data_IF_315469599636
#
_entry.id   IF_315469599636
#
_cell.length_a   1.000
_cell.length_b   1.000
_cell.length_c   1.000
_cell.angle_alpha   90.00
_cell.angle_beta   90.00
_cell.angle_gamma   90.00
#
_symmetry.space_group_name_H-M   'P 1'
#
loop_
_entity.id
_entity.type
_entity.pdbx_description
1 polymer ?
#
# COMPACT_ATOMS: atom_id res chain seq x y z
N UNK A 1 -5.56 -6.34 -17.67
CA UNK A 1 -5.90 -6.22 -16.41
C UNK A 1 -6.07 -7.53 -15.71
N UNK A 2 -7.46 -7.86 -16.55
CA UNK A 2 -8.41 -8.93 -15.99
C UNK A 2 -6.74 -10.69 -15.57
N UNK A 3 -6.52 -10.57 -16.88
CA UNK A 3 -5.33 -12.10 -16.43
C UNK A 3 -4.23 -11.53 -15.17
N UNK A 4 -4.27 -10.42 -14.07
CA UNK A 4 -2.91 -10.18 -13.34
C UNK A 4 -4.40 -10.42 -11.95
N UNK A 5 -5.77 -9.75 -12.10
CA UNK A 5 -6.14 -10.08 -11.00
C UNK A 5 -6.78 -11.81 -11.02
N UNK A 6 -6.61 -12.29 -11.96
CA UNK A 6 -6.86 -13.90 -11.49
C UNK A 6 -5.35 -14.49 -10.99
N UNK A 7 -4.16 -13.69 -11.31
CA UNK A 7 -2.98 -14.24 -10.67
C UNK A 7 -3.00 -14.28 -9.27
N UNK A 8 -3.77 -12.90 -8.83
CA UNK A 8 -3.92 -12.21 -7.66
C UNK A 8 -4.32 -12.81 -6.80
N UNK A 9 -5.80 -13.67 -7.42
CA UNK A 9 -6.84 -14.34 -6.53
C UNK A 9 -6.46 -15.45 -6.35
N UNK A 10 -5.71 -15.87 -7.01
CA UNK A 10 -4.95 -17.52 -7.04
C UNK A 10 -4.37 -17.70 -5.88
N UNK A 11 -3.10 -16.36 -5.63
CA UNK A 11 -3.09 -16.64 -4.32
C UNK A 11 -3.24 -16.38 -3.05
N UNK A 12 -4.73 -15.98 -2.56
CA UNK A 12 -5.11 -15.83 -2.05
C UNK A 12 -5.47 -16.80 -1.02
N UNK A 13 -5.40 -18.23 -1.42
CA UNK A 13 -5.57 -19.01 -0.74
C UNK A 13 -4.06 -19.15 0.36
N UNK A 14 -3.31 -19.24 -0.58
CA UNK A 14 -1.69 -18.87 -0.15
C UNK A 14 -1.51 -17.54 1.28
N UNK A 15 -1.56 -16.76 1.43
CA UNK A 15 -1.58 -15.61 2.00
C UNK A 15 -2.36 -15.93 3.29
N UNK A 16 -3.71 -16.44 2.86
CA UNK A 16 -4.54 -16.77 3.89
C UNK A 16 -4.11 -17.90 4.82
N UNK A 17 -3.17 -18.61 4.53
CA UNK A 17 -2.58 -19.95 5.11
C UNK A 17 -1.24 -19.38 5.87
N UNK A 18 -1.42 -18.52 5.60
CA UNK A 18 0.49 -17.71 6.57
C UNK A 18 -0.38 -16.57 7.48
N UNK A 19 0.97 -17.34 8.73
CA UNK A 19 1.03 -16.70 9.70
C UNK A 19 1.04 -15.33 9.58
N UNK A 20 0.76 -14.26 10.48
CA UNK A 20 0.82 -12.59 10.60
C UNK A 20 2.48 -12.74 10.69
N UNK A 21 2.38 -13.01 11.21
CA UNK A 21 4.38 -13.12 11.06
C UNK A 21 5.01 -13.20 9.53
N UNK A 22 4.27 -14.63 9.09
CA UNK A 22 5.26 -14.76 7.72
C UNK A 22 4.24 -14.09 6.73
N UNK A 23 3.32 -13.52 6.64
CA UNK A 23 3.02 -12.55 5.84
C UNK A 23 3.44 -10.82 6.11
N UNK A 24 4.16 -10.92 7.44
CA UNK A 24 5.33 -9.43 7.57
C UNK A 24 6.93 -9.65 6.90
N UNK A 25 7.14 -10.83 6.77
CA UNK A 25 8.40 -11.67 6.35
C UNK A 25 8.16 -11.21 5.07
N UNK A 26 7.25 -11.15 4.00
CA UNK A 26 6.79 -11.22 3.24
C UNK A 26 7.90 -10.08 2.25
N UNK A 27 7.44 -8.90 3.19
CA UNK A 27 8.54 -7.81 3.04
C UNK A 27 9.84 -7.68 2.72
N UNK A 28 10.67 -8.42 3.87
CA UNK A 28 11.98 -8.17 3.74
C UNK A 28 12.59 -9.25 2.72
N UNK A 29 11.85 -10.66 1.74
CA UNK A 29 11.60 -11.32 0.94
C UNK A 29 11.72 -10.43 -0.33
N UNK A 30 10.59 -9.70 -0.22
CA UNK A 30 10.31 -8.73 -1.80
C UNK A 30 11.37 -7.67 -2.07
N UNK A 31 11.86 -7.77 -0.81
CA UNK A 31 12.95 -6.26 -0.68
C UNK A 31 14.41 -6.71 -1.18
N UNK A 32 14.68 -7.93 -0.73
CA UNK A 32 15.69 -8.87 -1.17
C UNK A 32 15.67 -9.30 -2.40
N UNK A 33 14.47 -9.56 -3.36
CA UNK A 33 14.40 -10.02 -4.52
C UNK A 33 14.29 -8.81 -5.64
N UNK A 34 14.14 -7.37 -5.18
CA UNK A 34 14.68 -6.14 -5.51
C UNK A 34 16.06 -5.85 -5.95
N UNK A 35 16.42 -6.14 -4.30
CA UNK A 35 17.71 -6.10 -4.18
C UNK A 35 18.78 -7.29 -5.65
N UNK A 36 18.25 -8.14 -6.06
CA UNK A 36 18.38 -9.27 -6.69
C UNK A 36 18.44 -8.79 -8.49
N UNK A 37 17.26 -7.54 -8.01
CA UNK A 37 17.30 -7.13 -9.85
C UNK A 37 15.76 -7.41 -10.69
N UNK A 38 14.91 -8.29 -9.50
CA UNK A 38 13.52 -8.33 -9.77
C UNK A 38 13.16 -7.09 -10.16
N UNK A 39 12.04 -6.89 -10.47
CA UNK A 39 11.35 -5.94 -10.89
C UNK A 39 10.05 -5.76 -10.10
N UNK A 40 9.13 -4.10 -10.04
CA UNK A 40 8.24 -3.90 -9.21
C UNK A 40 6.99 -4.62 -9.71
N UNK A 41 6.91 -4.81 -11.18
CA UNK A 41 5.77 -5.34 -12.17
C UNK A 41 5.62 -7.18 -12.04
N UNK A 42 7.09 -7.66 -11.89
CA UNK A 42 7.04 -9.01 -11.25
C UNK A 42 7.01 -9.22 -9.91
N UNK A 43 7.09 -8.33 -9.16
CA UNK A 43 5.97 -8.82 -7.85
C UNK A 43 4.78 -8.39 -7.56
N UNK A 44 4.28 -7.82 -8.31
CA UNK A 44 3.32 -6.79 -8.34
C UNK A 44 1.83 -8.14 -7.85
N UNK A 45 1.75 -8.88 -8.52
CA UNK A 45 0.98 -10.14 -7.89
C UNK A 45 0.70 -10.89 -6.46
N UNK A 46 2.14 -11.25 -6.33
CA UNK A 46 2.13 -11.23 -4.75
C UNK A 46 2.20 -10.09 -3.84
N UNK A 47 2.34 -9.08 -4.22
CA UNK A 47 2.92 -7.62 -3.36
C UNK A 47 1.10 -7.38 -2.90
N UNK A 48 0.28 -7.18 -4.01
CA UNK A 48 -1.35 -7.05 -4.09
C UNK A 48 -2.20 -8.14 -3.30
N UNK A 49 -1.07 -9.42 -3.35
CA UNK A 49 -2.17 -10.17 -2.59
C UNK A 49 -2.25 -10.22 -1.09
N UNK A 50 -0.41 -9.59 -0.81
CA UNK A 50 -0.01 -9.93 1.05
C UNK A 50 -0.89 -8.46 1.00
N UNK A 51 -1.02 -7.30 0.40
CA UNK A 51 -1.46 -6.67 1.28
C UNK A 51 -3.19 -6.63 1.44
N UNK A 52 -4.20 -6.95 0.34
CA UNK A 52 -5.37 -7.61 0.14
C UNK A 52 -5.54 -8.21 1.68
N UNK A 53 -4.62 -9.55 2.20
CA UNK A 53 -4.48 -10.14 3.17
C UNK A 53 -4.50 -9.70 4.05
N UNK A 54 -3.48 -8.45 4.34
CA UNK A 54 -3.01 -7.67 5.39
C UNK A 54 -4.76 -6.65 5.67
N UNK A 55 -4.88 -5.78 4.61
CA UNK A 55 -6.07 -5.13 4.68
C UNK A 55 -7.62 -5.99 5.57
N UNK A 56 -7.45 -7.22 4.99
CA UNK A 56 -8.68 -8.35 5.64
C UNK A 56 -8.38 -8.83 6.97
N UNK A 57 -7.13 -8.65 7.27
CA UNK A 57 -6.64 -8.77 8.67
C UNK A 57 -7.22 -8.14 9.57
N UNK A 58 -6.28 -6.72 9.06
CA UNK A 58 -6.47 -5.46 10.39
C UNK A 58 -7.57 -4.36 10.57
N UNK A 59 -8.02 -4.57 9.26
CA UNK A 59 -9.12 -3.55 9.24
C UNK A 59 -10.58 -3.90 8.40
N UNK A 60 -10.78 -5.82 8.24
CA UNK A 60 -11.79 -6.00 7.64
C UNK A 60 -11.61 -6.02 6.59
N UNK A 61 -11.69 -5.41 5.72
CA UNK A 61 -11.66 -5.16 4.34
C UNK A 61 -10.80 -6.12 3.16
N UNK A 62 -11.67 -6.58 2.56
CA UNK A 62 -10.80 -7.23 1.05
C UNK A 62 -10.86 -6.30 0.40
N UNK A 63 -10.01 -6.39 -0.64
CA UNK A 63 -9.72 -5.64 -2.08
C UNK A 63 -11.24 -6.08 -2.70
N UNK A 64 -11.70 -5.67 -3.80
CA UNK A 64 -12.20 -6.25 -4.97
C UNK A 64 -11.73 -6.14 -5.71
N UNK A 65 -11.89 -7.05 -7.11
CA UNK A 65 -11.72 -7.06 -8.33
C UNK A 65 -11.26 -5.69 -9.11
N UNK A 66 -12.34 -4.93 -9.10
CA UNK A 66 -12.31 -3.55 -9.67
C UNK A 66 -11.09 -2.60 -8.88
N UNK A 67 -10.62 -2.89 -7.27
CA UNK A 67 -9.88 -1.90 -6.56
C UNK A 67 -8.65 -2.69 -7.25
N UNK A 68 -8.37 -3.86 -7.26
CA UNK A 68 -7.15 -4.65 -8.01
C UNK A 68 -6.82 -3.89 -8.95
N UNK A 69 -7.65 -3.59 -9.84
CA UNK A 69 -7.44 -2.74 -11.33
C UNK A 69 -6.99 -1.42 -11.09
N UNK A 70 -7.91 -0.82 -10.19
CA UNK A 70 -7.29 0.77 -9.89
C UNK A 70 -6.07 0.78 -9.29
N UNK A 71 -5.98 -0.17 -8.13
CA UNK A 71 -4.20 -0.14 -8.34
C UNK A 71 -3.35 -0.83 -8.87
N UNK A 72 -3.81 -1.20 -9.62
CA UNK A 72 -2.71 -1.42 -11.24
C UNK A 72 -2.76 -0.56 -12.18
N UNK A 73 -3.66 0.19 -12.09
CA UNK A 73 -3.64 1.93 -13.47
C UNK A 73 -2.79 2.63 -12.32
N UNK A 74 -3.08 2.83 -10.94
CA UNK A 74 -2.18 3.68 -10.23
C UNK A 74 -0.44 3.46 -10.30
N UNK A 75 -0.07 2.15 -10.18
CA UNK A 75 0.99 1.61 -10.48
C UNK A 75 1.76 2.08 -11.61
N UNK A 76 0.82 1.96 -12.60
CA UNK A 76 1.64 2.20 -13.71
C UNK A 76 1.55 3.60 -14.42
N UNK A 77 0.89 4.53 -13.43
CA UNK A 77 1.09 5.67 -13.73
C UNK A 77 0.22 6.53 -14.21
N UNK A 78 -0.75 5.82 -14.42
CA UNK A 78 -2.76 6.12 -14.70
C UNK A 78 -3.27 6.88 -13.89
N UNK A 79 -4.32 7.42 -14.34
CA UNK A 79 -5.27 7.95 -13.62
C UNK A 79 -6.54 6.74 -13.28
N UNK A 80 -6.20 6.23 -12.23
CA UNK A 80 -7.98 5.52 -11.88
C UNK A 80 -9.25 6.00 -11.90
N UNK A 81 -9.80 6.01 -12.76
CA UNK A 81 -11.06 6.52 -12.61
C UNK A 81 -12.43 5.60 -11.84
N UNK A 82 -12.31 6.05 -10.58
CA UNK A 82 -13.30 5.05 -9.29
C UNK A 82 -14.32 6.35 -9.24
N UNK A 83 -15.88 5.70 -9.34
CA UNK A 83 -17.41 5.91 -8.78
C UNK A 83 -16.77 6.54 -6.92
N UNK A 84 -17.54 7.60 -6.14
CA UNK A 84 -17.70 7.53 -5.15
C UNK A 84 -17.98 6.67 -4.54
N UNK A 85 -17.58 5.76 -3.20
CA UNK A 85 -17.95 4.63 -2.58
C UNK A 85 -17.32 2.94 -3.11
N UNK A 86 -16.53 3.47 -3.92
CA UNK A 86 -15.63 2.49 -4.35
C UNK A 86 -14.16 2.10 -3.81
N UNK A 87 -14.22 2.97 -2.55
CA UNK A 87 -13.02 2.16 -2.19
C UNK A 87 -11.43 3.21 -1.82
N UNK A 88 -11.89 4.24 -2.77
CA UNK A 88 -10.56 4.90 -3.85
C UNK A 88 -9.41 4.98 -2.40
N UNK A 89 -9.35 5.13 -1.22
CA UNK A 89 -8.70 5.19 -0.04
C UNK A 89 -7.71 3.91 0.20
N UNK A 90 -8.69 2.86 0.21
CA UNK A 90 -8.15 1.43 0.33
C UNK A 90 -7.83 1.10 -0.95
N UNK A 91 -7.53 1.46 -2.03
CA UNK A 91 -6.87 1.04 -3.53
C UNK A 91 -5.77 1.43 -3.19
N UNK A 92 -5.20 3.04 -2.84
CA UNK A 92 -4.06 3.22 -2.95
C UNK A 92 -2.98 2.89 -1.68
N UNK A 93 -3.19 1.86 -0.69
CA UNK A 93 -2.66 1.12 -0.13
C UNK A 93 -1.66 0.01 -0.84
N UNK A 94 -2.38 -0.76 -2.05
CA UNK A 94 -1.83 -1.25 -3.16
C UNK A 94 -0.84 -1.10 -3.69
N UNK A 95 -0.49 -0.04 -4.59
CA UNK A 95 0.52 0.75 -4.89
C UNK A 95 1.71 1.64 -4.34
N UNK A 96 1.43 1.86 -3.13
CA UNK A 96 1.90 2.65 -1.71
C UNK A 96 2.88 1.59 -1.49
N UNK A 97 2.20 0.44 -0.80
CA UNK A 97 3.10 -0.59 -0.54
C UNK A 97 4.19 -0.89 -1.24
N UNK A 98 3.47 -1.48 -2.93
CA UNK A 98 4.76 -2.04 -3.77
C UNK A 98 5.72 -0.68 -3.90
N UNK A 99 5.41 0.38 -4.34
CA UNK A 99 6.23 1.20 -4.29
C UNK A 99 7.56 1.24 -3.55
N UNK A 100 6.96 1.44 -2.27
CA UNK A 100 7.46 1.56 -0.85
C UNK A 100 9.01 0.80 -0.62
N UNK A 101 8.88 -0.65 -1.47
CA UNK A 101 9.57 -1.80 -1.10
C UNK A 101 11.23 -1.14 -2.08
N UNK A 102 11.17 -0.13 -2.74
CA UNK A 102 12.19 0.73 -3.23
C UNK A 102 13.10 1.01 -2.16
N UNK A 103 12.37 1.79 -0.82
CA UNK A 103 12.96 2.46 0.01
C UNK A 103 13.09 4.41 -0.19
N UNK A 104 12.55 4.29 -1.16
CA UNK A 104 12.93 6.05 -2.02
C UNK A 104 11.40 7.06 -1.43
N UNK A 105 10.71 6.13 -0.60
CA UNK A 105 9.41 6.78 0.06
C UNK A 105 8.43 7.03 -0.99
N UNK A 106 6.65 6.98 -0.60
CA UNK A 106 5.77 7.35 -1.45
C UNK A 106 5.66 8.28 -0.77
N UNK A 107 4.66 9.39 -1.67
CA UNK A 107 4.03 10.59 -1.10
C UNK A 107 2.15 9.93 -1.40
N UNK A 108 1.71 10.06 -0.54
CA UNK A 108 -0.05 9.75 -0.30
C UNK A 108 -0.62 11.49 -0.33
N UNK A 109 -1.18 12.15 -1.41
CA UNK A 109 -1.70 13.65 -0.83
C UNK A 109 -2.88 13.55 -1.57
N UNK A 110 -3.72 14.63 -0.34
CA UNK A 110 -4.93 14.75 -0.12
C UNK A 110 -5.23 16.22 -0.48
N UNK A 111 -6.63 16.68 -0.57
CA UNK A 111 -7.15 17.76 -0.87
C UNK A 111 -7.00 18.95 0.92
N UNK A 112 -6.69 18.36 1.70
CA UNK A 112 -6.67 18.87 3.44
C UNK A 112 -6.30 17.88 4.35
N UNK A 113 -5.47 19.08 4.90
CA UNK A 113 -4.93 17.86 6.65
C UNK A 113 -5.71 16.64 6.85
N UNK A 114 -6.51 17.40 7.32
CA UNK A 114 -7.77 16.66 8.07
C UNK A 114 -7.91 14.51 6.95
N UNK A 115 -8.00 15.05 6.08
CA UNK A 115 -8.02 13.66 5.05
C UNK A 115 -6.51 13.20 5.15
N UNK A 116 -5.91 13.81 4.71
CA UNK A 116 -4.16 13.09 5.21
C UNK A 116 -4.42 12.24 6.11
N UNK A 117 -4.56 12.90 7.55
CA UNK A 117 -4.27 12.51 8.72
C UNK A 117 -5.16 11.10 8.90
N UNK A 118 -6.58 11.14 8.20
CA UNK A 118 -7.38 10.24 8.53
C UNK A 118 -7.46 9.27 8.05
N UNK A 119 -6.74 9.41 6.50
CA UNK A 119 -6.66 7.96 5.26
C UNK A 119 -5.28 7.67 5.92
N UNK A 120 -3.92 8.28 6.72
CA UNK A 120 -3.24 7.98 7.22
C UNK A 120 -3.32 7.00 8.72
N UNK A 121 -4.06 7.26 9.62
CA UNK A 121 -4.88 6.27 10.45
C UNK A 121 -5.34 5.16 10.35
N UNK A 122 -5.92 5.37 9.50
CA UNK A 122 -7.13 4.70 8.77
C UNK A 122 -6.45 2.83 8.28
N UNK A 123 -5.65 3.55 7.16
CA UNK A 123 -4.55 2.63 6.17
C UNK A 123 -3.24 2.25 6.52
N UNK A 124 -3.14 3.47 7.47
CA UNK A 124 -1.44 2.75 8.12
C UNK A 124 -1.35 1.70 8.83
N UNK A 125 -2.31 0.83 9.35
CA UNK A 125 -2.07 -0.68 10.49
C UNK A 125 -1.88 -1.41 9.23
N UNK A 126 -2.39 -1.38 8.06
CA UNK A 126 -1.99 -2.03 6.88
C UNK A 126 -0.08 -2.09 6.53
N UNK A 127 0.27 -1.31 6.21
CA UNK A 127 1.45 -0.80 6.01
C UNK A 127 2.48 -1.39 7.08
N UNK A 128 1.89 -0.83 8.70
CA UNK A 128 2.62 -1.04 9.91
C UNK A 128 2.74 -2.30 10.21
N UNK A 129 1.82 -3.39 9.91
CA UNK A 129 1.35 -4.68 10.05
C UNK A 129 2.56 -5.14 9.03
N UNK A 130 2.91 -4.61 7.84
CA UNK A 130 3.66 -5.68 7.12
C UNK A 130 4.95 -4.97 7.13
N UNK A 131 5.25 -4.52 8.21
CA UNK A 131 6.65 -3.64 8.72
C UNK A 131 7.13 -2.40 8.10
N UNK A 132 6.30 -1.74 7.42
CA UNK A 132 6.48 -0.30 6.71
C UNK A 132 6.52 0.77 7.94
N UNK A 133 7.08 1.91 7.32
CA UNK A 133 6.59 3.24 8.52
C UNK A 133 6.00 4.19 7.88
N UNK A 134 4.96 4.95 8.22
CA UNK A 134 4.23 6.20 7.77
C UNK A 134 4.27 7.61 8.73
N UNK A 135 3.93 8.18 7.82
CA UNK A 135 3.92 9.62 8.05
C UNK A 135 2.44 10.22 7.97
N UNK A 136 2.85 11.15 8.59
CA UNK A 136 1.50 12.11 7.98
C UNK A 136 2.37 13.78 7.87
N UNK A 137 1.89 14.85 7.12
CA UNK A 137 2.52 16.05 7.32
C UNK A 137 1.47 16.92 7.56
N UNK A 138 1.28 17.57 8.52
CA UNK A 138 0.21 18.38 8.93
C UNK A 138 1.01 19.99 8.66
N UNK A 139 -0.23 20.94 9.03
CA UNK A 139 -0.18 22.53 9.07
C UNK A 139 0.95 22.93 10.40
N UNK A 140 1.48 23.46 10.95
CA UNK A 140 2.34 23.91 11.98
C UNK A 140 2.76 22.85 13.12
N UNK A 141 3.10 21.63 11.98
CA UNK A 141 4.10 20.73 12.84
C UNK A 141 5.26 21.03 12.74
N UNK A 142 5.60 20.46 14.44
CA UNK A 142 7.25 20.74 14.90
C UNK A 142 8.68 20.13 13.34
N UNK A 143 9.25 21.20 13.12
CA UNK A 143 10.47 20.98 12.17
C UNK A 143 10.74 19.17 12.02
N UNK A 144 11.00 18.36 13.34
CA UNK A 144 12.05 17.46 14.00
C UNK A 144 10.84 16.52 13.70
N UNK A 145 9.36 16.69 13.47
CA UNK A 145 8.30 15.33 13.57
C UNK A 145 8.32 15.24 11.93
N UNK A 146 7.90 16.91 11.37
CA UNK A 146 7.49 16.85 9.87
C UNK A 146 9.15 15.92 9.23
N UNK A 147 10.48 15.76 9.51
CA UNK A 147 11.31 15.34 9.65
C UNK A 147 11.53 14.13 8.97
N UNK A 148 10.62 13.75 10.36
CA UNK A 148 10.39 12.19 10.16
C UNK A 148 9.35 11.70 9.69
N UNK A 149 8.43 12.64 9.40
CA UNK A 149 7.30 11.91 8.81
C UNK A 149 7.78 11.69 7.57
N UNK A 150 8.89 12.94 6.40
CA UNK A 150 9.43 12.37 5.23
C UNK A 150 10.26 11.55 5.39
N UNK A 151 10.78 11.02 6.44
CA UNK A 151 12.08 9.74 6.35
C UNK A 151 10.73 8.37 6.64
N UNK A 152 9.32 8.45 6.71
CA UNK A 152 8.77 7.47 6.49
C UNK A 152 8.63 7.12 5.19
N UNK A 153 8.67 5.51 5.09
CA UNK A 153 8.28 4.49 3.99
C UNK A 153 7.28 5.00 3.03
N UNK A 154 6.17 5.32 3.63
CA UNK A 154 4.67 6.28 3.49
C UNK A 154 4.59 7.18 3.96
N UNK A 155 4.38 8.45 3.02
CA UNK A 155 4.22 10.23 3.67
C UNK A 155 3.21 10.29 3.14
N UNK A 156 1.69 10.76 4.03
CA UNK A 156 0.44 11.12 3.69
C UNK A 156 0.34 12.87 4.16
N UNK A 157 -0.12 13.67 2.78
CA UNK A 157 0.00 15.25 2.96
C UNK A 157 -1.15 16.10 2.20
N UNK A 158 -0.58 17.00 2.38
CA UNK A 158 -1.73 18.24 1.09
C UNK A 158 -0.59 18.43 0.18
N UNK A 159 -1.03 18.92 -0.94
CA UNK A 159 -0.54 19.91 -1.93
C UNK A 159 -0.62 21.13 -2.18
#
# INVERSE_FOLDING_TARGET
MQPLVDKINALEGDMKNKSDSGLREMTDEFKRRLEKGETLEALLPEAFAVVREAATRVIGMRHFDVQLMGGMALFEGNIAEMATGEGKTLVATLPSYLIALEGRGVHVVTVNDYLAKRDMEWMGPIHEFLGLTIGAIQHDQDPKEKHAAYRADITYGTN
#
